data_IF_187087816140
#
_entry.id   IF_187087816140
#
_cell.length_a   1.000
_cell.length_b   1.000
_cell.length_c   1.000
_cell.angle_alpha   90.00
_cell.angle_beta   90.00
_cell.angle_gamma   90.00
#
_symmetry.space_group_name_H-M   'P 1'
#
loop_
_entity.id
_entity.type
_entity.pdbx_description
1 polymer ?
#
# COMPACT_ATOMS: atom_id res chain seq x y z
N UNK A 1 -25.84 -6.40 -15.32
CA UNK A 1 -24.47 -6.72 -15.13
C UNK A 1 -23.70 -7.49 -13.88
N UNK A 2 -23.47 -8.62 -14.21
CA UNK A 2 -23.54 -9.48 -12.49
C UNK A 2 -22.39 -9.06 -11.81
N UNK A 3 -22.74 -9.94 -10.83
CA UNK A 3 -21.96 -9.25 -9.27
C UNK A 3 -20.54 -8.89 -9.51
N UNK A 4 -19.88 -9.38 -10.36
CA UNK A 4 -18.39 -9.74 -10.55
C UNK A 4 -17.14 -9.00 -9.96
N UNK A 5 -17.80 -7.56 -8.74
CA UNK A 5 -16.90 -7.50 -7.92
C UNK A 5 -17.22 -8.00 -6.63
N UNK A 6 -17.83 -8.64 -6.76
CA UNK A 6 -18.17 -9.32 -4.94
C UNK A 6 -17.50 -10.95 -5.68
N UNK A 7 -17.38 -11.48 -6.74
CA UNK A 7 -17.08 -12.92 -7.52
C UNK A 7 -15.31 -12.83 -6.83
N UNK A 8 -14.88 -13.53 -6.20
CA UNK A 8 -13.52 -13.91 -5.43
C UNK A 8 -12.37 -14.19 -6.33
N UNK A 9 -13.25 -15.60 -6.96
CA UNK A 9 -12.45 -15.55 -8.22
C UNK A 9 -12.08 -14.89 -9.29
N UNK A 10 -13.01 -14.01 -9.94
CA UNK A 10 -13.20 -12.72 -10.71
C UNK A 10 -11.91 -11.81 -10.26
N UNK A 11 -12.08 -11.52 -9.10
CA UNK A 11 -11.56 -10.33 -8.45
C UNK A 11 -9.31 -10.85 -8.44
N UNK A 12 -9.25 -12.47 -8.25
CA UNK A 12 -8.19 -12.93 -7.93
C UNK A 12 -7.17 -12.96 -9.17
N UNK A 13 -8.31 -13.59 -9.77
CA UNK A 13 -7.51 -13.54 -11.54
C UNK A 13 -7.14 -12.35 -12.05
N UNK A 14 -7.91 -11.26 -11.89
CA UNK A 14 -8.63 -9.95 -12.37
C UNK A 14 -6.86 -8.77 -12.34
N UNK A 15 -6.90 -9.27 -10.80
CA UNK A 15 -5.93 -8.37 -9.93
C UNK A 15 -4.27 -9.13 -10.13
N UNK A 16 -4.31 -10.21 -9.96
CA UNK A 16 -2.86 -10.67 -10.66
C UNK A 16 -2.72 -10.62 -11.70
N UNK A 17 -3.64 -10.81 -12.96
CA UNK A 17 -3.31 -10.15 -14.43
C UNK A 17 -2.66 -8.58 -14.51
N UNK A 18 -3.59 -7.68 -14.02
CA UNK A 18 -3.22 -6.18 -13.62
C UNK A 18 -1.72 -6.17 -13.22
N UNK A 19 -1.37 -6.57 -12.43
CA UNK A 19 -0.33 -7.16 -11.57
C UNK A 19 0.97 -7.30 -12.57
N UNK A 20 0.86 -8.31 -13.34
CA UNK A 20 1.61 -8.82 -13.95
C UNK A 20 1.76 -7.77 -15.48
N UNK A 21 0.70 -7.10 -16.16
CA UNK A 21 0.30 -5.41 -16.94
C UNK A 21 1.48 -5.05 -16.27
N UNK A 22 1.25 -4.15 -15.04
CA UNK A 22 2.41 -3.24 -14.39
C UNK A 22 3.79 -3.70 -14.28
N UNK A 23 3.79 -5.05 -14.14
CA UNK A 23 5.22 -5.41 -14.17
C UNK A 23 6.15 -5.40 -15.36
N UNK A 24 5.16 -5.76 -16.89
CA UNK A 24 6.62 -6.15 -17.68
C UNK A 24 6.51 -4.48 -18.24
N UNK A 25 6.63 -3.36 -17.63
CA UNK A 25 6.75 -2.21 -17.86
C UNK A 25 5.28 -1.35 -18.95
N UNK A 26 4.28 -2.07 -19.28
CA UNK A 26 2.97 -1.69 -19.95
C UNK A 26 2.67 -0.97 -19.41
N UNK A 27 2.72 -0.82 -17.99
CA UNK A 27 2.12 0.86 -17.45
C UNK A 27 2.35 1.93 -18.16
N UNK A 28 3.33 1.56 -18.41
CA UNK A 28 3.77 2.85 -18.84
C UNK A 28 3.71 3.71 -20.53
N UNK A 29 2.69 2.49 -20.92
CA UNK A 29 1.72 2.96 -22.46
C UNK A 29 0.56 2.95 -21.95
N UNK A 30 -0.11 3.17 -20.45
CA UNK A 30 -1.16 3.72 -20.05
C UNK A 30 -1.50 5.36 -20.11
N UNK A 31 -2.63 5.74 -20.57
CA UNK A 31 -2.95 6.82 -20.15
C UNK A 31 -2.67 7.55 -18.42
N UNK A 32 -3.03 8.90 -18.12
CA UNK A 32 -3.25 9.06 -16.53
C UNK A 32 -4.47 8.76 -16.48
N UNK A 33 -5.29 8.69 -17.06
CA UNK A 33 -7.13 8.21 -16.76
C UNK A 33 -6.96 6.62 -16.57
N UNK A 34 -6.13 5.94 -17.15
CA UNK A 34 -6.59 4.51 -17.18
C UNK A 34 -5.46 3.83 -16.07
N UNK A 35 -4.31 4.59 -15.84
CA UNK A 35 -3.32 4.44 -14.70
C UNK A 35 -4.36 4.65 -13.51
N UNK A 36 -5.12 5.81 -13.50
CA UNK A 36 -5.64 6.39 -12.03
C UNK A 36 -6.92 5.13 -12.05
N UNK A 37 -7.80 4.44 -13.11
CA UNK A 37 -8.25 3.49 -12.71
C UNK A 37 -8.04 2.77 -12.32
N UNK A 38 -7.00 1.84 -12.85
CA UNK A 38 -6.03 0.69 -12.17
C UNK A 38 -6.12 0.79 -10.53
N UNK A 39 -5.89 2.12 -10.26
CA UNK A 39 -5.63 2.39 -8.61
C UNK A 39 -6.54 2.01 -8.22
N UNK A 40 -7.63 2.96 -8.39
CA UNK A 40 -9.19 2.99 -8.19
C UNK A 40 -9.55 1.17 -8.07
N UNK A 41 -9.69 0.71 -9.14
CA UNK A 41 -10.00 -0.47 -8.98
C UNK A 41 -9.59 -1.51 -7.97
N UNK A 42 -7.91 -1.52 -7.77
CA UNK A 42 -7.05 -2.06 -6.84
C UNK A 42 -7.75 -1.57 -5.51
N UNK A 43 -7.80 -0.49 -5.28
CA UNK A 43 -8.71 0.23 -3.82
C UNK A 43 -9.88 -0.79 -3.86
N UNK A 44 -10.78 -0.47 -4.34
CA UNK A 44 -11.99 -1.12 -4.36
C UNK A 44 -11.99 -2.84 -3.85
N UNK A 45 -11.03 -3.69 -4.71
CA UNK A 45 -10.77 -4.59 -4.30
C UNK A 45 -10.03 -4.84 -3.04
N UNK A 46 -9.47 -4.03 -2.58
CA UNK A 46 -8.64 -3.96 -0.92
C UNK A 46 -9.11 -3.99 0.13
N UNK A 47 -10.28 -2.73 -0.40
CA UNK A 47 -11.18 -2.48 0.87
C UNK A 47 -12.06 -3.90 0.88
N UNK A 48 -12.83 -4.30 -0.18
CA UNK A 48 -13.92 -5.02 -0.08
C UNK A 48 -13.21 -6.94 0.29
N UNK A 49 -12.32 -7.18 -0.40
CA UNK A 49 -11.36 -8.49 0.44
C UNK A 49 -10.55 -8.49 1.10
N UNK A 50 -10.81 -7.55 2.06
CA UNK A 50 -9.40 -7.10 2.90
C UNK A 50 -8.84 -8.12 3.71
N UNK A 51 -9.24 -9.46 3.82
CA UNK A 51 -9.04 -10.17 4.54
C UNK A 51 -8.28 -11.69 3.63
N UNK A 52 -8.32 -11.46 2.06
CA UNK A 52 -7.44 -12.32 0.96
C UNK A 52 -6.17 -11.74 1.03
N UNK A 53 -5.66 -12.64 1.57
CA UNK A 53 -3.91 -12.03 1.59
C UNK A 53 -3.54 -12.43 0.12
N UNK A 54 -3.88 -13.16 -0.67
CA UNK A 54 -3.17 -13.00 -2.34
C UNK A 54 -3.64 -11.61 -2.78
N UNK A 55 -4.62 -11.87 -2.96
CA UNK A 55 -5.53 -10.64 -3.44
C UNK A 55 -4.89 -9.12 -3.23
N UNK A 56 -4.67 -8.89 -1.22
CA UNK A 56 -3.86 -7.89 -0.80
C UNK A 56 -2.15 -8.05 -1.69
N UNK A 57 -1.74 -8.98 -1.93
CA UNK A 57 -0.32 -9.17 -2.01
C UNK A 57 0.15 -8.50 -4.15
N UNK A 58 -1.54 -8.94 -4.52
CA UNK A 58 -1.68 -8.92 -5.66
C UNK A 58 -1.74 -7.17 -6.15
N UNK A 59 -2.46 -6.22 -5.43
CA UNK A 59 -3.27 -5.08 -5.41
C UNK A 59 -2.02 -4.07 -4.94
N UNK A 60 -0.83 -4.84 -3.87
CA UNK A 60 -0.14 -3.68 -3.58
C UNK A 60 1.28 -3.79 -3.81
N UNK A 61 1.13 -4.72 -4.70
CA UNK A 61 2.41 -4.91 -5.72
C UNK A 61 1.74 -4.12 -6.77
N UNK A 62 0.98 -4.10 -7.20
CA UNK A 62 0.56 -3.50 -8.25
C UNK A 62 0.53 -1.82 -7.81
N UNK A 63 0.16 -1.49 -6.70
CA UNK A 63 -0.13 0.17 -6.87
C UNK A 63 1.43 0.53 -6.00
N UNK A 64 2.59 -0.11 -5.82
CA UNK A 64 3.13 0.01 -5.58
C UNK A 64 4.22 0.39 -6.79
N UNK A 65 3.81 0.01 -7.60
CA UNK A 65 4.96 0.71 -8.95
C UNK A 65 5.15 1.76 -9.12
N UNK A 66 6.11 2.24 -9.51
CA UNK A 66 6.45 3.76 -9.24
C UNK A 66 5.63 4.73 -10.41
N UNK A 67 5.35 3.83 -11.68
CA UNK A 67 4.39 5.25 -12.62
C UNK A 67 3.16 4.99 -11.81
N UNK A 68 2.86 4.00 -11.45
CA UNK A 68 1.22 4.56 -10.82
C UNK A 68 0.78 5.18 -9.46
N UNK A 69 2.00 5.49 -8.76
CA UNK A 69 2.30 6.12 -7.60
C UNK A 69 2.71 7.58 -7.81
N UNK A 70 3.01 7.95 -8.94
CA UNK A 70 3.36 8.92 -9.57
C UNK A 70 2.61 10.04 -10.73
N UNK A 71 1.83 9.02 -11.03
CA UNK A 71 0.47 9.34 -11.52
C UNK A 71 -0.44 10.82 -11.63
N UNK A 72 -0.88 11.83 -11.81
CA UNK A 72 -1.23 12.64 -11.52
C UNK A 72 -2.89 12.26 -10.76
N UNK A 73 -3.39 12.81 -10.00
CA UNK A 73 -5.22 12.51 -9.70
C UNK A 73 -5.30 11.30 -9.51
N UNK A 74 -4.19 10.82 -8.85
CA UNK A 74 -4.71 9.48 -7.99
C UNK A 74 -5.29 9.93 -6.38
N UNK A 75 -6.47 9.21 -5.53
CA UNK A 75 -7.10 10.01 -4.76
C UNK A 75 -5.80 8.99 -3.16
N UNK A 76 -4.81 10.48 -3.10
CA UNK A 76 -3.50 9.87 -2.51
C UNK A 76 -4.28 9.70 -0.93
N UNK A 77 -5.14 10.34 -0.21
CA UNK A 77 -6.00 9.99 0.51
C UNK A 77 -6.52 8.95 1.18
N UNK A 78 -7.17 8.63 0.11
CA UNK A 78 -7.90 7.21 0.28
C UNK A 78 -6.89 5.93 -0.26
N UNK A 79 -5.82 6.31 -1.21
CA UNK A 79 -4.66 5.31 -0.75
C UNK A 79 -3.99 4.98 0.35
N UNK A 80 -3.93 5.93 1.19
CA UNK A 80 -3.06 6.02 2.39
C UNK A 80 -3.96 5.58 3.14
N UNK A 81 -5.25 5.87 3.94
CA UNK A 81 -6.19 5.39 4.51
C UNK A 81 -6.39 3.38 4.13
N UNK A 82 -6.36 3.12 2.83
CA UNK A 82 -6.35 1.64 2.50
C UNK A 82 -5.38 0.89 2.73
N UNK A 83 -4.71 1.42 2.10
CA UNK A 83 -2.90 1.11 2.82
C UNK A 83 -2.58 0.42 4.43
N UNK A 84 -2.58 1.82 5.06
CA UNK A 84 -3.02 1.44 6.84
C UNK A 84 -3.34 0.49 6.93
N UNK A 85 -5.07 0.64 6.96
CA UNK A 85 -5.84 -0.69 6.79
C UNK A 85 -5.85 -1.84 6.68
N UNK A 86 -5.24 -2.44 5.31
CA UNK A 86 -4.62 -3.18 4.75
C UNK A 86 -3.48 -4.14 5.86
N UNK A 87 -2.25 -3.21 6.51
CA UNK A 87 -1.34 -3.59 6.73
C UNK A 87 -1.89 -4.03 8.57
N UNK A 88 -2.60 -3.15 9.09
CA UNK A 88 -3.11 -4.08 10.09
C UNK A 88 -4.72 -4.93 9.92
N UNK A 89 -5.30 -5.07 8.83
CA UNK A 89 -5.73 -6.28 8.71
C UNK A 89 -5.00 -7.36 8.37
N UNK A 90 -4.35 -7.71 7.83
CA UNK A 90 -3.35 -8.81 6.88
C UNK A 90 -1.94 -9.30 7.96
N UNK A 91 -1.30 -8.07 8.58
CA UNK A 91 -0.40 -8.30 9.40
C UNK A 91 0.49 -9.10 9.23
N UNK A 92 0.32 -9.43 7.73
CA UNK A 92 1.85 -10.37 6.67
C UNK A 92 2.53 -9.13 6.13
N UNK A 93 4.10 -9.24 6.49
CA UNK A 93 5.48 -8.47 6.72
C UNK A 93 5.69 -8.56 5.30
N UNK A 94 5.07 -8.87 3.84
CA UNK A 94 5.39 -8.36 2.86
C UNK A 94 4.05 -7.66 2.36
N UNK A 95 2.63 -7.26 2.88
CA UNK A 95 1.52 -6.95 2.48
C UNK A 95 1.94 -5.25 3.29
N UNK A 96 2.58 -5.51 4.74
CA UNK A 96 2.97 -4.11 5.56
C UNK A 96 4.61 -3.32 4.59
N UNK A 97 5.27 -3.78 4.27
CA UNK A 97 6.56 -3.45 3.59
C UNK A 97 5.99 -2.68 2.31
N UNK A 98 4.96 -2.76 1.43
CA UNK A 98 4.54 -2.32 0.27
C UNK A 98 3.97 -0.87 0.79
N UNK A 99 2.59 -1.54 1.69
CA UNK A 99 1.31 -0.84 1.82
C UNK A 99 2.72 0.83 3.07
N UNK A 100 3.24 0.40 3.75
CA UNK A 100 4.54 1.39 4.44
C UNK A 100 5.12 2.31 3.38
N UNK A 101 5.80 1.64 2.58
CA UNK A 101 6.47 2.10 1.12
C UNK A 101 5.36 3.25 0.85
N UNK A 102 4.41 3.23 0.26
CA UNK A 102 3.23 3.37 -0.43
C UNK A 102 3.02 4.99 0.45
N UNK A 103 2.61 4.39 1.85
CA UNK A 103 2.42 5.65 2.47
C UNK A 103 3.61 6.89 3.26
N UNK A 104 4.63 6.42 3.14
CA UNK A 104 6.39 7.09 3.01
C UNK A 104 5.91 8.40 1.44
N UNK A 105 5.56 7.76 0.68
CA UNK A 105 5.81 8.47 -0.46
C UNK A 105 4.40 9.25 -1.07
N UNK A 106 3.29 8.59 -0.38
CA UNK A 106 1.90 9.92 -0.38
C UNK A 106 2.08 10.34 0.61
N UNK A 107 1.96 10.16 1.92
CA UNK A 107 1.82 11.24 3.05
C UNK A 107 2.64 12.41 3.10
N UNK A 108 3.65 13.04 2.30
CA UNK A 108 3.95 14.12 2.35
C UNK A 108 3.20 15.22 1.12
N UNK A 109 2.33 14.67 0.42
CA UNK A 109 1.87 14.98 -1.22
C UNK A 109 0.00 15.58 -0.51
N UNK A 110 -0.58 14.55 0.55
CA UNK A 110 -2.02 14.92 1.43
C UNK A 110 -2.19 16.18 2.28
N UNK A 111 -3.07 16.75 1.93
CA UNK A 111 -3.26 18.09 3.25
C UNK A 111 -2.64 17.50 4.42
N UNK A 112 -1.94 18.70 5.47
CA UNK A 112 -1.92 17.83 7.04
C UNK A 112 -3.20 17.22 7.96
N UNK A 113 -4.36 18.35 7.47
CA UNK A 113 -5.87 17.85 8.15
C UNK A 113 -5.92 16.23 7.91
N UNK A 114 -5.77 16.24 6.56
CA UNK A 114 -6.26 14.63 6.19
C UNK A 114 -4.77 14.07 6.77
N UNK A 115 -3.97 14.00 6.57
CA UNK A 115 -2.75 13.31 7.50
C UNK A 115 -2.79 12.65 8.68
N UNK A 116 -2.76 14.08 9.20
CA UNK A 116 -3.44 13.78 10.75
C UNK A 116 -4.85 13.01 10.95
N UNK A 117 -5.58 13.25 10.44
CA UNK A 117 -7.18 12.31 10.44
C UNK A 117 -6.84 10.92 10.54
N UNK A 118 -5.64 10.19 9.48
CA UNK A 118 -5.37 9.22 9.55
C UNK A 118 -4.72 9.04 10.90
N UNK A 119 -3.47 9.52 11.57
CA UNK A 119 -2.91 9.03 12.76
C UNK A 119 -3.79 9.39 13.78
N UNK A 120 -4.61 9.87 13.76
CA UNK A 120 -6.17 9.72 15.08
C UNK A 120 -6.69 8.09 15.12
N UNK A 121 -6.29 7.41 14.16
CA UNK A 121 -6.80 6.03 14.17
C UNK A 121 -5.32 5.37 15.10
N UNK A 122 -5.01 5.04 16.30
CA UNK A 122 -4.25 4.80 16.58
C UNK A 122 -3.40 3.30 16.27
N UNK A 123 -4.57 2.03 16.06
CA UNK A 123 -4.34 1.21 15.86
C UNK A 123 -2.81 1.39 14.59
N UNK A 124 -3.07 2.10 13.44
CA UNK A 124 -2.45 2.60 12.03
C UNK A 124 -0.84 2.72 13.05
N UNK A 125 -0.87 3.89 13.96
CA UNK A 125 0.67 4.56 14.88
C UNK A 125 1.09 3.16 15.51
N UNK A 126 0.44 2.73 16.52
CA UNK A 126 0.67 1.53 16.81
C UNK A 126 1.57 0.40 16.28
N UNK A 127 0.71 0.03 14.99
CA UNK A 127 1.13 -1.13 14.01
C UNK A 127 2.54 -0.72 14.00
N UNK A 128 2.58 0.86 12.90
CA UNK A 128 4.26 1.02 13.01
C UNK A 128 5.31 1.09 13.87
N UNK A 129 4.94 1.59 15.02
CA UNK A 129 5.85 1.53 16.05
C UNK A 129 5.88 -0.11 16.49
N UNK A 130 5.47 -1.18 16.35
CA UNK A 130 5.66 -2.37 16.28
C UNK A 130 6.79 -2.98 15.43
N UNK A 131 6.21 -2.67 13.90
CA UNK A 131 7.26 -3.16 13.03
C UNK A 131 8.36 -2.24 12.97
N UNK A 132 8.48 -0.73 13.63
CA UNK A 132 9.92 -0.40 14.19
C UNK A 132 10.57 -1.46 14.96
N UNK A 133 10.00 -1.59 16.49
CA UNK A 133 10.56 -2.58 17.06
C UNK A 133 10.97 -3.68 16.87
N UNK A 134 10.15 -4.07 15.84
CA UNK A 134 9.89 -6.00 15.65
C UNK A 134 11.44 -5.80 14.42
N UNK A 135 11.92 -4.75 13.69
CA UNK A 135 13.16 -4.25 12.95
C UNK A 135 13.98 -3.65 13.24
N UNK A 136 14.28 -3.08 14.30
CA UNK A 136 15.53 -2.95 15.46
C UNK A 136 16.08 -3.97 15.85
N UNK A 137 17.30 -4.49 15.46
CA UNK A 137 18.07 -5.79 15.53
C UNK A 137 18.44 -5.30 17.16
N UNK A 138 18.57 -6.78 17.71
CA UNK A 138 18.90 -7.07 18.81
C UNK A 138 20.82 -7.33 19.22
N UNK A 139 21.08 -6.05 19.34
CA UNK A 139 22.97 -6.48 19.21
C UNK A 139 23.26 -7.41 18.21
N UNK A 140 24.40 -6.58 17.52
CA UNK A 140 25.72 -7.32 17.09
C UNK A 140 25.54 -8.51 15.71
N UNK A 141 24.53 -8.57 15.16
CA UNK A 141 24.25 -9.33 13.81
C UNK A 141 24.71 -8.00 12.66
N UNK A 142 25.10 -8.77 11.55
CA UNK A 142 25.44 -7.85 10.69
C UNK A 142 24.43 -7.23 9.70
N UNK A 143 24.75 -5.47 9.64
CA UNK A 143 23.71 -4.86 9.01
C UNK A 143 22.47 -5.59 7.57
N UNK A 144 21.71 -6.01 7.79
CA UNK A 144 21.16 -6.24 6.74
C UNK A 144 20.28 -5.33 6.42
N UNK A 145 20.89 -4.32 5.29
CA UNK A 145 20.33 -3.45 4.71
C UNK A 145 18.73 -3.62 4.19
N UNK A 146 18.13 -4.83 4.32
CA UNK A 146 16.82 -4.87 4.08
C UNK A 146 15.77 -4.12 5.63
N UNK A 147 16.13 -4.36 6.80
CA UNK A 147 15.65 -4.20 8.00
C UNK A 147 16.06 -2.47 7.87
N UNK A 148 17.24 -1.64 7.55
CA UNK A 148 17.67 -0.84 7.50
C UNK A 148 16.33 -0.21 6.52
N UNK A 149 16.44 0.05 5.22
CA UNK A 149 14.63 0.60 4.78
C UNK A 149 13.80 0.55 5.46
N UNK A 150 13.32 -0.73 5.72
CA UNK A 150 11.90 -0.97 6.30
C UNK A 150 11.72 0.16 7.51
N UNK A 151 12.89 0.08 8.59
CA UNK A 151 12.60 0.89 9.24
C UNK A 151 12.61 2.60 9.23
N UNK A 152 13.58 2.90 7.99
CA UNK A 152 13.55 4.22 7.20
C UNK A 152 12.33 4.62 6.49
N UNK A 153 11.71 3.55 6.10
CA UNK A 153 10.13 3.86 5.52
C UNK A 153 9.18 4.01 6.48
N UNK A 154 9.04 3.00 7.35
CA UNK A 154 7.99 3.21 8.71
C UNK A 154 8.41 4.30 9.42
N UNK A 155 9.42 4.84 9.43
CA UNK A 155 9.82 6.11 10.28
C UNK A 155 9.48 7.52 9.19
N UNK A 156 9.44 7.29 8.27
CA UNK A 156 8.81 8.51 7.28
C UNK A 156 7.13 8.77 6.92
N UNK A 157 6.97 7.17 6.88
CA UNK A 157 5.50 7.02 6.78
C UNK A 157 4.82 7.90 8.69
N UNK A 158 5.59 7.72 9.29
CA UNK A 158 5.15 7.68 10.88
C UNK A 158 4.91 9.32 11.04
N UNK A 159 6.12 10.31 10.93
CA UNK A 159 6.70 10.87 10.54
C UNK A 159 5.65 12.47 9.95
N UNK A 160 5.44 11.47 8.65
CA UNK A 160 4.27 12.18 7.42
C UNK A 160 2.88 12.49 8.01
N UNK A 161 1.99 11.50 8.77
CA UNK A 161 1.24 11.32 9.79
C UNK A 161 1.28 11.91 10.66
N UNK A 162 2.16 12.17 11.44
CA UNK A 162 1.91 12.69 12.38
C UNK A 162 2.69 14.48 12.74
#
# INVERSE_FOLDING_TARGET
>A
MGNHTANLAIQMAGSACLYHLCKLKRSRTLTAMETRRCVDRCLDAAEKHAKILQLQKNVWLTICNDHLLQTQNIDMYRTCAVALEAMVNTRDPSVSRMTIAIVSILAPKIPTTQSHALATNHRYVRYLIDVIRENIPASDAPNDNFNDFTIKFTLSALWNLT
#
